data_IF_589343786291
#
_entry.id   IF_589343786291
#
_cell.length_a   1.000
_cell.length_b   1.000
_cell.length_c   1.000
_cell.angle_alpha   90.00
_cell.angle_beta   90.00
_cell.angle_gamma   90.00
#
_symmetry.space_group_name_H-M   'P 1'
#
loop_
_entity.id
_entity.type
_entity.pdbx_description
1 polymer ?
#
# COMPACT_ATOMS: atom_id res chain seq x y z
N UNK A 1 19.12 -15.49 1.74
CA UNK A 1 18.60 -14.96 2.89
C UNK A 1 17.14 -15.22 1.97
N UNK A 2 16.07 -15.45 2.87
CA UNK A 2 14.91 -15.58 2.82
C UNK A 2 14.77 -13.95 3.66
N UNK A 3 14.47 -12.96 3.01
CA UNK A 3 13.53 -11.99 3.69
C UNK A 3 12.05 -12.24 3.82
N UNK A 4 11.87 -12.15 5.06
CA UNK A 4 10.12 -12.00 5.00
C UNK A 4 9.50 -10.80 4.82
N UNK A 5 8.55 -11.44 3.90
CA UNK A 5 7.80 -10.48 3.09
C UNK A 5 6.54 -9.92 4.46
N UNK A 6 5.92 -10.75 5.02
CA UNK A 6 4.91 -10.25 5.95
C UNK A 6 5.00 -8.57 6.43
N UNK A 7 6.28 -8.63 7.03
CA UNK A 7 6.44 -7.07 7.70
C UNK A 7 6.18 -6.06 6.85
N UNK A 8 6.87 -6.03 5.56
CA UNK A 8 6.33 -4.97 4.60
C UNK A 8 5.09 -5.11 3.79
N UNK A 9 4.60 -6.37 3.92
CA UNK A 9 2.87 -6.63 3.50
C UNK A 9 1.97 -5.92 4.47
N UNK A 10 2.59 -5.80 5.79
CA UNK A 10 1.87 -5.62 7.37
C UNK A 10 2.04 -3.90 7.14
N UNK A 11 3.14 -3.37 7.03
CA UNK A 11 3.68 -1.95 6.65
C UNK A 11 2.43 -1.03 5.47
N UNK A 12 2.35 -2.25 4.44
CA UNK A 12 1.21 -1.36 3.52
C UNK A 12 -0.36 -1.54 3.72
N UNK A 13 -0.52 -2.44 4.61
CA UNK A 13 -1.60 -2.73 5.14
C UNK A 13 -2.61 -1.63 5.85
N UNK A 14 -1.06 -1.28 6.93
CA UNK A 14 -1.79 -0.16 7.98
C UNK A 14 -1.80 1.03 7.17
N UNK A 15 -0.66 1.74 6.39
CA UNK A 15 -0.63 2.39 5.51
C UNK A 15 -2.09 2.51 5.22
N UNK A 16 -2.59 1.77 4.25
CA UNK A 16 -3.73 1.60 3.50
C UNK A 16 -5.05 1.91 4.51
N UNK A 17 -4.89 1.22 6.09
CA UNK A 17 -5.83 1.60 6.70
C UNK A 17 -5.67 2.82 7.32
N UNK A 18 -4.42 3.61 7.80
CA UNK A 18 -4.39 4.90 7.96
C UNK A 18 -4.94 5.75 7.19
N UNK A 19 -4.81 5.51 5.94
CA UNK A 19 -5.70 6.38 4.62
C UNK A 19 -7.12 6.30 4.90
N UNK A 20 -7.75 4.74 5.23
CA UNK A 20 -9.07 5.02 4.85
C UNK A 20 -9.59 5.48 6.40
N UNK A 21 -9.14 4.86 7.60
CA UNK A 21 -9.45 5.89 8.66
C UNK A 21 -10.23 7.12 8.78
N UNK A 22 -9.69 7.85 7.76
CA UNK A 22 -9.69 9.17 7.83
C UNK A 22 -11.08 9.56 6.83
N UNK A 23 -12.13 10.83 7.73
CA UNK A 23 -13.06 11.26 7.42
C UNK A 23 -13.10 11.24 5.14
N UNK A 24 -13.77 11.50 4.12
CA UNK A 24 -13.76 11.35 2.91
C UNK A 24 -13.30 12.54 2.56
N UNK A 25 -13.75 13.69 3.33
CA UNK A 25 -12.63 15.00 2.50
C UNK A 25 -11.57 15.59 2.91
N UNK A 26 -10.99 14.47 3.75
CA UNK A 26 -9.49 14.86 4.02
C UNK A 26 -8.80 13.91 2.87
N UNK A 27 -8.75 12.66 2.29
CA UNK A 27 -8.36 11.52 1.75
C UNK A 27 -8.69 12.51 -0.01
N UNK A 28 -9.67 12.85 -0.25
CA UNK A 28 -9.85 13.95 -1.35
C UNK A 28 -9.03 14.96 -1.47
N UNK A 29 -8.85 15.87 -0.48
CA UNK A 29 -8.57 17.54 -0.79
C UNK A 29 -7.07 17.93 -0.25
N UNK A 30 -6.11 16.87 -0.03
CA UNK A 30 -4.84 16.75 0.42
C UNK A 30 -4.66 17.84 1.14
N UNK A 31 -5.53 18.76 2.57
CA UNK A 31 -5.17 19.20 3.38
C UNK A 31 -3.87 19.54 3.51
N UNK A 32 -2.95 20.41 4.02
CA UNK A 32 -1.90 20.33 4.53
C UNK A 32 -1.54 18.99 5.62
N UNK A 33 -2.11 18.61 6.52
CA UNK A 33 -2.19 17.66 7.54
C UNK A 33 -2.55 16.32 7.25
N UNK A 34 -3.38 16.08 6.16
CA UNK A 34 -4.26 14.65 5.62
C UNK A 34 -3.39 13.66 4.93
N UNK A 35 -3.35 12.72 5.31
CA UNK A 35 -3.08 11.63 4.19
C UNK A 35 -3.68 11.18 3.01
N UNK A 36 -3.80 11.69 1.83
CA UNK A 36 -4.63 11.71 1.39
C UNK A 36 -4.33 10.67 0.40
N UNK A 37 -4.90 10.38 -0.80
CA UNK A 37 -4.67 9.52 -2.08
C UNK A 37 -2.78 9.69 -2.51
N UNK A 38 -2.34 10.53 -3.01
CA UNK A 38 -1.21 10.87 -3.14
C UNK A 38 -0.35 10.35 -1.90
N UNK A 39 -0.32 10.81 -1.22
CA UNK A 39 0.24 10.77 -0.20
C UNK A 39 0.76 9.04 0.32
N UNK A 40 -0.67 8.31 0.24
CA UNK A 40 -0.36 7.06 0.70
C UNK A 40 0.47 5.97 -0.65
N UNK A 41 -0.40 6.34 -2.34
CA UNK A 41 0.18 6.02 -2.87
C UNK A 41 1.93 6.08 -2.83
N UNK A 42 2.43 7.13 -2.64
CA UNK A 42 4.06 7.56 -2.26
C UNK A 42 4.41 6.66 -1.35
N UNK A 43 3.45 6.93 -0.34
CA UNK A 43 4.31 5.75 0.73
C UNK A 43 4.48 4.09 0.30
N UNK A 44 3.39 4.12 -0.23
CA UNK A 44 3.39 2.58 -1.24
C UNK A 44 4.28 2.45 -1.70
N UNK A 45 4.80 3.06 -2.73
CA UNK A 45 5.86 3.34 -3.87
C UNK A 45 7.55 2.84 -3.45
N UNK A 46 7.55 3.85 -2.23
CA UNK A 46 8.35 4.09 -0.80
C UNK A 46 8.62 2.07 -0.64
N UNK A 47 7.59 1.64 0.26
CA UNK A 47 8.01 0.57 0.66
C UNK A 47 8.04 -0.82 -0.14
N UNK A 48 7.45 -0.75 -1.70
CA UNK A 48 8.14 -1.11 -2.75
C UNK A 48 9.72 -0.86 -3.16
N UNK A 49 9.79 0.09 -3.72
CA UNK A 49 11.19 0.45 -3.98
C UNK A 49 11.95 -0.03 -2.84
N UNK A 50 11.81 0.09 -1.18
CA UNK A 50 12.66 -0.68 -0.17
C UNK A 50 13.02 -2.14 -0.76
N UNK A 51 12.10 -2.83 -0.80
CA UNK A 51 12.34 -4.26 -1.47
C UNK A 51 12.81 -4.87 -2.58
N UNK A 52 13.16 -3.56 -3.66
CA UNK A 52 13.66 -3.80 -4.67
C UNK A 52 14.16 -4.61 -4.91
N UNK A 53 15.32 -4.76 -3.98
CA UNK A 53 16.58 -5.71 -4.28
C UNK A 53 16.96 -6.58 -3.87
N UNK A 54 15.98 -6.85 -2.53
CA UNK A 54 15.56 -8.13 -1.60
C UNK A 54 14.99 -9.17 -1.99
N UNK A 55 13.25 -8.91 -2.82
CA UNK A 55 12.58 -9.24 -3.19
C UNK A 55 12.23 -8.89 -4.07
N UNK A 56 12.06 -9.07 -5.77
CA UNK A 56 11.21 -8.20 -6.91
C UNK A 56 10.02 -8.56 -6.68
N UNK A 57 9.89 -9.94 -6.76
CA UNK A 57 8.34 -10.64 -7.10
C UNK A 57 7.69 -9.62 -5.93
N UNK A 58 8.00 -9.78 -4.68
CA UNK A 58 7.16 -8.67 -3.84
C UNK A 58 6.90 -7.15 -4.22
N UNK A 59 8.30 -6.16 -4.24
CA UNK A 59 7.91 -4.85 -5.14
C UNK A 59 7.24 -4.87 -6.31
N UNK A 60 7.11 -6.12 -7.19
CA UNK A 60 6.28 -5.81 -7.94
C UNK A 60 4.98 -6.21 -7.97
N UNK A 61 4.63 -7.12 -6.95
CA UNK A 61 3.32 -6.87 -5.99
C UNK A 61 2.52 -5.44 -5.65
N UNK A 62 3.83 -5.25 -4.83
CA UNK A 62 3.05 -4.54 -4.08
C UNK A 62 2.66 -2.66 -5.14
N UNK A 63 3.96 -2.54 -5.87
CA UNK A 63 3.45 -1.71 -7.26
C UNK A 63 1.99 -2.01 -7.96
N UNK A 64 1.94 -3.18 -8.30
CA UNK A 64 0.76 -3.38 -9.30
C UNK A 64 -0.44 -3.21 -8.30
N UNK A 65 -0.96 -4.04 -7.04
CA UNK A 65 -1.57 -4.09 -6.28
C UNK A 65 -2.06 -2.72 -5.71
N UNK A 66 -1.33 -1.75 -5.30
CA UNK A 66 -1.35 -0.83 -4.74
C UNK A 66 -1.96 0.44 -6.10
N UNK A 67 -1.54 0.15 -7.46
CA UNK A 67 -1.80 0.69 -8.48
C UNK A 67 -3.54 0.81 -9.13
N UNK A 68 -3.72 -0.93 -8.68
CA UNK A 68 -4.98 -1.50 -9.00
C UNK A 68 -6.27 -1.05 -7.70
N UNK A 69 -5.38 -0.42 -6.18
CA UNK A 69 -6.70 -0.17 -5.35
C UNK A 69 -6.88 1.12 -6.10
N UNK A 70 -5.46 1.94 -6.27
CA UNK A 70 -5.82 3.08 -6.70
C UNK A 70 -6.89 3.37 -8.01
N UNK A 71 -6.80 2.92 -8.93
CA UNK A 71 -8.05 2.79 -10.06
C UNK A 71 -8.99 2.29 -9.62
N UNK A 72 -9.31 1.53 -8.71
CA UNK A 72 -10.75 1.21 -7.96
C UNK A 72 -11.16 2.52 -7.04
N UNK A 73 -10.48 3.25 -7.30
CA UNK A 73 -11.23 4.34 -5.96
C UNK A 73 -10.82 4.33 -4.88
N UNK A 74 -10.43 3.30 -4.07
CA UNK A 74 -9.21 3.39 -2.68
C UNK A 74 -10.41 3.24 -1.95
N UNK A 75 -11.86 2.69 -1.96
CA UNK A 75 -12.87 2.52 -1.00
C UNK A 75 -12.70 1.91 0.37
N UNK A 76 -12.15 0.50 -0.12
CA UNK A 76 -12.07 -0.57 0.54
C UNK A 76 -10.47 -0.94 1.12
N UNK A 77 -10.11 -1.27 1.74
CA UNK A 77 -8.91 -2.36 1.88
C UNK A 77 -8.01 -3.23 0.57
N UNK A 78 -6.89 -2.76 0.85
CA UNK A 78 -6.02 -3.18 -0.19
C UNK A 78 -6.04 -5.18 -0.03
N UNK A 79 -5.69 -4.94 1.42
CA UNK A 79 -5.40 -7.02 1.77
C UNK A 79 -4.27 -7.04 0.97
N UNK A 80 -2.93 -6.77 0.94
CA UNK A 80 -1.78 -7.03 0.31
C UNK A 80 -1.37 -8.23 0.79
N UNK A 81 -1.66 -8.29 2.59
CA UNK A 81 -0.85 -9.67 2.93
C UNK A 81 -2.31 -10.44 2.90
N UNK A 82 -3.10 -10.76 2.69
CA UNK A 82 -4.28 -11.44 2.93
C UNK A 82 -3.99 -12.06 1.18
N UNK A 83 -3.85 -10.96 0.34
CA UNK A 83 -3.90 -11.21 -1.40
C UNK A 83 -2.37 -12.05 -1.64
N UNK A 84 -1.37 -11.33 -0.75
CA UNK A 84 0.04 -12.87 -1.25
C UNK A 84 0.23 -13.51 -0.37
N UNK A 85 -0.19 -14.20 0.27
CA UNK A 85 -0.66 -15.00 1.19
C UNK A 85 -1.43 -16.22 -0.39
N UNK A 86 -2.69 -16.28 -0.41
CA UNK A 86 -3.14 -16.62 -1.69
C UNK A 86 -2.32 -17.01 -2.76
N UNK A 87 -1.51 -16.51 -2.86
CA UNK A 87 -0.53 -16.59 -4.47
C UNK A 87 0.58 -17.86 -4.42
N UNK A 88 1.15 -18.22 -2.99
CA UNK A 88 1.66 -19.23 -2.42
C UNK A 88 1.44 -20.38 -2.29
#
# INVERSE_FOLDING_TARGET
MQHNPEIWLQAADDAANSFLSQPPAQREAGNDNGYCKISVLSSLEVLADAVYYLNYPLYQFIKIHANQWYSHGMSHPPEFAATWAKRR
#
